data_IF_314128914184
#
_entry.id   IF_314128914184
#
_cell.length_a   1.000
_cell.length_b   1.000
_cell.length_c   1.000
_cell.angle_alpha   90.00
_cell.angle_beta   90.00
_cell.angle_gamma   90.00
#
_symmetry.space_group_name_H-M   'P 1'
#
loop_
_entity.id
_entity.type
_entity.pdbx_description
1 polymer ?
#
# COMPACT_ATOMS: atom_id res chain seq x y z
N UNK A 1 27.63 -8.41 -20.80
CA UNK A 1 26.56 -8.10 -19.44
C UNK A 1 25.27 -7.94 -19.58
N UNK A 2 23.97 -9.24 -19.25
CA UNK A 2 22.80 -8.60 -19.80
C UNK A 2 22.50 -7.86 -19.09
N UNK A 3 22.13 -6.22 -18.93
CA UNK A 3 21.77 -5.69 -18.45
C UNK A 3 19.98 -5.39 -18.39
N UNK A 4 19.54 -6.29 -17.34
CA UNK A 4 17.79 -6.84 -17.17
C UNK A 4 17.47 -4.79 -17.14
N UNK A 5 16.29 -4.43 -17.98
CA UNK A 5 16.19 -3.45 -18.19
C UNK A 5 14.53 -3.34 -17.24
N UNK A 6 15.19 -2.95 -15.81
CA UNK A 6 14.41 -2.39 -14.94
C UNK A 6 13.34 -1.51 -14.81
N UNK A 7 12.54 -1.64 -15.42
CA UNK A 7 11.74 -0.50 -14.66
C UNK A 7 11.14 -0.03 -13.24
N UNK A 8 11.62 1.03 -12.97
CA UNK A 8 11.32 1.92 -11.62
C UNK A 8 9.94 2.28 -11.66
N UNK A 9 8.76 2.19 -11.01
CA UNK A 9 7.79 2.94 -10.30
C UNK A 9 7.75 3.86 -9.40
N UNK A 10 7.53 5.01 -9.15
CA UNK A 10 7.54 5.47 -7.68
C UNK A 10 6.12 5.98 -7.58
N UNK A 11 5.66 5.52 -6.25
CA UNK A 11 4.37 5.56 -5.95
C UNK A 11 4.65 6.19 -4.86
N UNK A 12 3.52 7.49 -4.53
CA UNK A 12 3.87 8.41 -3.37
C UNK A 12 2.91 8.20 -2.75
N UNK A 13 3.21 8.64 -1.29
CA UNK A 13 2.15 8.75 -0.24
C UNK A 13 0.97 9.14 -0.05
N UNK A 14 0.64 9.76 -1.04
CA UNK A 14 -1.00 10.40 -1.08
C UNK A 14 -1.27 9.23 -1.62
N UNK A 15 -0.84 8.38 -2.49
CA UNK A 15 -1.32 7.33 -2.53
C UNK A 15 -2.57 6.24 -2.19
N UNK A 16 -1.02 6.11 -0.60
CA UNK A 16 -1.88 5.00 0.29
C UNK A 16 -3.38 5.44 0.93
N UNK A 17 -3.89 6.46 0.63
CA UNK A 17 -5.29 5.95 0.77
C UNK A 17 -6.26 5.57 0.01
N UNK A 18 -5.78 5.29 -1.22
CA UNK A 18 -6.96 4.62 -2.27
C UNK A 18 -6.93 2.69 -1.83
N UNK A 19 -5.52 2.19 -1.53
CA UNK A 19 -4.89 0.86 -0.96
C UNK A 19 -6.07 1.06 0.65
N UNK A 20 -6.34 1.68 1.68
CA UNK A 20 -7.11 1.75 2.40
C UNK A 20 -8.44 1.61 2.81
N UNK A 21 -8.94 2.71 1.55
CA UNK A 21 -10.35 2.86 0.97
C UNK A 21 -10.84 1.10 0.33
N UNK A 22 -10.07 0.49 -0.28
CA UNK A 22 -10.77 -0.78 -0.89
C UNK A 22 -10.52 -1.82 0.56
N UNK A 23 -9.39 -1.91 1.52
CA UNK A 23 -9.54 -2.77 2.50
C UNK A 23 -10.72 -2.20 3.21
N UNK A 24 -10.72 -1.06 3.60
CA UNK A 24 -12.46 -0.68 4.18
C UNK A 24 -13.72 -1.60 3.97
N UNK A 25 -13.76 -1.17 2.28
CA UNK A 25 -14.67 -1.94 1.13
C UNK A 25 -14.94 -3.88 2.04
N UNK A 26 -13.97 -4.44 1.65
CA UNK A 26 -13.50 -5.64 2.52
C UNK A 26 -13.38 -6.07 3.88
N UNK A 27 -12.98 -5.52 4.53
CA UNK A 27 -13.47 -5.30 5.95
C UNK A 27 -14.99 -5.37 6.74
N UNK A 28 -16.21 -4.51 5.71
CA UNK A 28 -17.21 -4.77 5.75
C UNK A 28 -17.72 -5.30 4.85
N UNK A 29 -17.65 -6.65 3.92
CA UNK A 29 -18.13 -7.46 3.26
C UNK A 29 -17.91 -8.71 4.10
N UNK A 30 -15.96 -8.91 4.90
CA UNK A 30 -15.99 -10.04 5.40
C UNK A 30 -16.98 -9.71 6.78
N UNK A 31 -16.67 -8.87 7.18
CA UNK A 31 -17.82 -8.54 8.42
C UNK A 31 -19.14 -9.42 8.60
N UNK A 32 -19.74 -8.74 7.38
CA UNK A 32 -21.44 -9.19 6.83
C UNK A 32 -21.41 -10.38 6.27
N UNK A 33 -20.47 -10.76 5.92
CA UNK A 33 -20.47 -12.30 4.81
C UNK A 33 -20.03 -13.34 6.47
N UNK A 34 -19.65 -13.35 7.10
CA UNK A 34 -19.19 -13.94 8.61
C UNK A 34 -21.09 -14.08 9.42
N UNK A 35 -21.43 -12.73 9.60
CA UNK A 35 -22.45 -12.49 10.43
C UNK A 35 -23.74 -13.58 9.27
N UNK A 36 -23.71 -13.40 8.39
CA UNK A 36 -24.37 -14.21 7.56
C UNK A 36 -24.91 -15.93 7.39
N UNK A 37 -23.49 -16.24 8.02
CA UNK A 37 -22.51 -17.55 7.78
C UNK A 37 -23.03 -18.23 8.96
N UNK A 38 -22.90 -17.24 10.35
CA UNK A 38 -23.47 -17.63 11.70
C UNK A 38 -24.72 -17.40 12.15
N UNK A 39 -25.51 -16.98 11.32
CA UNK A 39 -27.11 -16.86 11.29
C UNK A 39 -27.71 -18.29 10.54
N UNK A 40 -27.14 -18.70 9.38
CA UNK A 40 -27.38 -19.34 8.75
C UNK A 40 -27.34 -21.13 9.36
N UNK A 41 -27.18 -20.97 10.34
CA UNK A 41 -27.05 -22.42 11.17
C UNK A 41 -26.18 -23.63 11.03
N UNK A 42 -25.30 -23.45 10.19
CA UNK A 42 -24.54 -24.73 9.67
C UNK A 42 -24.12 -25.55 10.61
N UNK A 43 -23.74 -26.37 10.28
CA UNK A 43 -23.13 -28.05 11.51
C UNK A 43 -21.95 -27.42 10.89
N UNK A 44 -21.51 -27.11 12.57
CA UNK A 44 -19.68 -26.91 12.26
C UNK A 44 -18.57 -27.92 11.40
N UNK A 45 -19.70 -29.33 11.59
CA UNK A 45 -18.76 -30.39 10.96
C UNK A 45 -18.57 -30.20 9.50
N UNK A 46 -19.82 -29.76 8.93
CA UNK A 46 -20.03 -29.64 7.36
C UNK A 46 -19.12 -28.89 6.87
N UNK A 47 -18.86 -27.36 7.55
CA UNK A 47 -18.73 -26.64 7.24
C UNK A 47 -16.81 -26.87 7.64
N UNK A 48 -16.44 -27.05 8.14
CA UNK A 48 -14.77 -27.73 8.20
C UNK A 48 -14.49 -28.82 7.21
N UNK A 49 -15.22 -29.78 6.93
CA UNK A 49 -15.58 -31.19 6.05
C UNK A 49 -15.12 -30.25 5.08
N UNK A 50 -15.96 -29.33 4.21
CA UNK A 50 -15.68 -28.85 3.15
C UNK A 50 -14.97 -27.73 2.74
N UNK A 51 -14.36 -26.91 3.67
CA UNK A 51 -13.38 -25.85 3.67
C UNK A 51 -11.96 -26.41 3.56
N UNK A 52 -11.60 -27.92 4.40
CA UNK A 52 -10.49 -28.86 4.21
C UNK A 52 -10.90 -29.65 2.87
N UNK A 53 -11.58 -29.69 2.25
CA UNK A 53 -12.12 -30.40 0.88
C UNK A 53 -11.51 -29.23 -0.20
N UNK A 54 -11.67 -27.83 0.06
CA UNK A 54 -11.42 -27.06 -0.81
C UNK A 54 -9.80 -26.98 -0.70
N UNK A 55 -9.14 -26.66 0.54
CA UNK A 55 -7.46 -26.96 0.64
C UNK A 55 -7.03 -27.89 1.86
N UNK A 56 -6.50 -28.69 1.60
CA UNK A 56 -6.38 -30.05 2.36
C UNK A 56 -5.22 -29.26 3.42
N UNK A 57 -4.43 -28.05 3.32
CA UNK A 57 -3.20 -27.56 3.79
C UNK A 57 -4.06 -26.95 4.76
N UNK A 58 -4.88 -26.69 5.13
CA UNK A 58 -5.72 -25.52 6.12
C UNK A 58 -6.80 -26.98 7.34
N UNK A 59 -6.02 -28.01 7.04
CA UNK A 59 -6.43 -29.31 7.72
C UNK A 59 -6.32 -29.00 9.61
N UNK A 60 -4.96 -28.54 9.59
CA UNK A 60 -4.58 -28.71 10.63
C UNK A 60 -5.24 -27.59 11.55
N UNK A 61 -5.32 -26.19 11.00
CA UNK A 61 -6.29 -25.40 11.54
C UNK A 61 -7.42 -25.66 11.26
N UNK A 62 -8.27 -25.85 10.78
CA UNK A 62 -9.16 -25.94 10.64
C UNK A 62 -10.06 -27.20 11.91
N UNK A 63 -9.09 -28.28 12.21
CA UNK A 63 -9.41 -29.18 12.89
C UNK A 63 -9.39 -28.42 14.39
N UNK A 64 -8.71 -27.46 14.65
CA UNK A 64 -8.38 -26.65 15.96
C UNK A 64 -9.57 -25.80 16.66
N UNK A 65 -10.07 -25.36 15.00
CA UNK A 65 -10.91 -24.42 15.33
C UNK A 65 -12.40 -25.05 16.19
N UNK A 66 -13.24 -24.17 16.71
CA UNK A 66 -14.04 -24.33 18.26
C UNK A 66 -15.32 -24.47 17.89
N UNK A 67 -15.70 -23.11 17.11
CA UNK A 67 -16.98 -22.57 16.80
C UNK A 67 -16.92 -22.70 15.07
N UNK A 68 -17.93 -21.99 14.68
CA UNK A 68 -17.53 -21.22 13.27
C UNK A 68 -17.01 -19.86 13.34
N UNK A 69 -17.12 -19.23 14.20
CA UNK A 69 -16.51 -17.86 13.94
C UNK A 69 -14.91 -18.15 13.93
N UNK A 70 -14.19 -19.19 14.70
CA UNK A 70 -12.84 -19.25 14.72
C UNK A 70 -12.67 -20.22 12.80
N UNK A 71 -13.92 -20.75 12.90
CA UNK A 71 -12.95 -21.49 11.32
C UNK A 71 -13.19 -20.49 10.30
N UNK A 72 -14.32 -19.63 10.17
CA UNK A 72 -14.33 -18.45 9.26
C UNK A 72 -13.29 -17.65 9.50
N UNK A 73 -12.29 -17.19 10.45
CA UNK A 73 -11.46 -16.32 10.61
C UNK A 73 -10.08 -17.31 9.97
N UNK A 74 -10.09 -18.37 9.93
CA UNK A 74 -9.07 -19.28 9.26
C UNK A 74 -9.65 -19.02 7.32
N UNK A 75 -10.52 -19.09 6.99
CA UNK A 75 -11.50 -18.43 5.90
C UNK A 75 -10.69 -17.29 5.54
N UNK A 76 -11.21 -15.91 6.12
CA UNK A 76 -11.16 -15.09 5.95
C UNK A 76 -9.02 -14.66 5.55
N UNK A 77 -8.25 -15.50 6.63
CA UNK A 77 -6.96 -15.19 6.26
C UNK A 77 -6.99 -16.03 5.22
N UNK A 78 -6.91 -16.87 4.71
CA UNK A 78 -6.95 -17.13 2.75
C UNK A 78 -7.60 -16.20 1.99
N UNK A 79 -8.46 -15.70 2.22
CA UNK A 79 -8.45 -14.26 1.43
C UNK A 79 -7.50 -13.08 1.20
N UNK A 80 -7.65 -12.53 0.45
CA UNK A 80 -6.91 -11.30 0.17
C UNK A 80 -8.09 -9.89 -0.90
N UNK A 81 -7.30 -8.92 -1.16
CA UNK A 81 -8.50 -7.98 -1.52
C UNK A 81 -8.78 -7.93 -3.10
N UNK A 82 -7.95 -9.20 -4.14
CA UNK A 82 -8.17 -9.71 -4.80
C UNK A 82 -8.85 -10.87 -5.27
N UNK A 83 -8.78 -11.62 -4.46
CA UNK A 83 -9.32 -13.07 -3.86
C UNK A 83 -10.03 -13.49 -3.03
N UNK A 84 -11.25 -13.79 -3.18
CA UNK A 84 -12.17 -13.91 -2.16
C UNK A 84 -12.73 -15.53 -2.11
N UNK A 85 -12.29 -15.71 -3.09
CA UNK A 85 -13.08 -17.43 -3.17
C UNK A 85 -12.82 -18.38 -2.35
N UNK A 86 -12.59 -18.32 -1.21
CA UNK A 86 -12.54 -19.05 0.24
C UNK A 86 -14.15 -18.35 0.79
N UNK A 87 -14.66 -17.35 0.80
CA UNK A 87 -15.97 -17.29 0.94
C UNK A 87 -16.94 -17.27 0.01
N UNK A 88 -16.73 -16.74 -1.14
CA UNK A 88 -17.53 -17.24 -2.38
C UNK A 88 -17.90 -19.03 -2.46
N UNK A 89 -17.23 -19.75 -2.11
CA UNK A 89 -17.33 -21.07 -2.35
C UNK A 89 -18.17 -21.93 -0.83
N UNK A 90 -17.87 -20.92 0.39
CA UNK A 90 -18.90 -21.31 1.66
C UNK A 90 -20.16 -21.04 1.44
N UNK A 91 -20.42 -19.58 0.97
CA UNK A 91 -21.84 -19.24 0.74
C UNK A 91 -22.22 -19.87 -0.15
N UNK A 92 -21.95 -20.01 -1.41
CA UNK A 92 -22.03 -21.26 -2.49
C UNK A 92 -22.62 -22.36 -2.40
N UNK A 93 -21.72 -23.40 -1.55
CA UNK A 93 -21.91 -24.10 -1.06
C UNK A 93 -23.00 -24.69 -0.12
N UNK A 94 -23.33 -23.92 0.84
CA UNK A 94 -24.56 -23.47 1.87
C UNK A 94 -25.94 -23.11 1.38
N UNK A 95 -25.78 -22.30 0.16
CA UNK A 95 -26.63 -21.31 -0.23
C UNK A 95 -27.03 -20.17 0.41
N UNK A 96 -26.03 -19.61 1.07
CA UNK A 96 -26.55 -18.33 1.94
C UNK A 96 -26.70 -16.64 1.35
N UNK A 97 -27.91 -17.09 1.13
CA UNK A 97 -28.72 -15.43 0.19
C UNK A 97 -28.15 -14.26 0.86
N UNK A 98 -27.91 -14.42 1.89
CA UNK A 98 -27.72 -12.80 2.55
C UNK A 98 -26.30 -12.58 2.54
N UNK A 99 -25.40 -13.09 2.86
CA UNK A 99 -24.38 -13.48 2.47
C UNK A 99 -23.66 -13.18 0.87
N UNK A 100 -24.81 -13.43 -0.07
CA UNK A 100 -24.30 -13.43 -1.63
C UNK A 100 -24.50 -11.53 -2.20
N UNK A 101 -25.70 -10.96 -0.99
CA UNK A 101 -25.36 -9.73 -1.55
C UNK A 101 -24.50 -8.92 -1.22
N UNK A 102 -23.61 -9.36 0.09
CA UNK A 102 -22.42 -8.49 0.50
C UNK A 102 -21.22 -8.52 -0.22
N UNK A 103 -21.04 -10.09 -1.22
CA UNK A 103 -19.89 -10.27 -1.72
C UNK A 103 -20.50 -10.08 -3.20
N UNK A 104 -21.52 -9.52 -3.60
CA UNK A 104 -22.02 -8.67 -4.91
C UNK A 104 -21.43 -7.28 -4.62
N UNK A 105 -21.85 -6.46 -3.81
CA UNK A 105 -21.89 -5.01 -3.51
C UNK A 105 -19.98 -5.08 -3.66
N UNK A 106 -19.20 -5.97 -2.67
CA UNK A 106 -17.70 -6.18 -2.98
C UNK A 106 -17.13 -5.99 -4.31
N UNK A 107 -17.58 -7.53 -5.31
CA UNK A 107 -17.21 -7.29 -6.31
C UNK A 107 -17.53 -6.34 -7.32
N UNK A 108 -18.75 -5.31 -7.12
CA UNK A 108 -18.66 -4.36 -7.92
C UNK A 108 -17.86 -3.16 -7.40
N UNK A 109 -17.65 -2.82 -6.37
CA UNK A 109 -17.05 -1.89 -5.53
C UNK A 109 -15.09 -1.82 -6.29
N UNK A 110 -14.90 -3.35 -6.18
CA UNK A 110 -13.67 -3.78 -6.44
C UNK A 110 -13.39 -3.41 -8.05
N UNK A 111 -14.54 -3.88 -8.76
CA UNK A 111 -14.37 -3.93 -9.97
C UNK A 111 -14.55 -2.45 -10.12
N UNK A 112 -15.13 -1.66 -10.12
CA UNK A 112 -14.98 -0.27 -10.33
C UNK A 112 -13.52 0.88 -9.15
N UNK A 113 -13.29 0.12 -8.47
CA UNK A 113 -11.86 0.11 -8.01
C UNK A 113 -11.21 0.34 -9.19
N UNK A 114 -10.61 -1.08 -9.57
CA UNK A 114 -9.29 -1.64 -10.81
C UNK A 114 -9.88 -1.32 -12.04
N UNK A 115 -11.21 -0.85 -12.50
CA UNK A 115 -11.29 -0.25 -13.76
C UNK A 115 -11.17 1.39 -13.61
N UNK A 116 -11.39 1.93 -12.72
CA UNK A 116 -11.19 3.30 -12.49
C UNK A 116 -10.38 4.03 -11.29
N UNK A 117 -9.19 3.17 -10.83
CA UNK A 117 -8.30 3.95 -9.74
C UNK A 117 -7.15 5.01 -10.38
N UNK A 118 -7.09 5.75 -9.35
CA UNK A 118 -6.02 6.71 -9.56
C UNK A 118 -4.81 6.15 -9.42
N UNK A 119 -4.19 5.07 -9.02
CA UNK A 119 -3.37 3.62 -8.80
C UNK A 119 -3.33 3.41 -10.50
N UNK A 120 -4.21 3.26 -11.12
CA UNK A 120 -4.02 2.13 -12.44
C UNK A 120 -3.76 2.89 -13.55
N UNK A 121 -4.35 3.59 -13.19
CA UNK A 121 -4.27 5.66 -13.94
C UNK A 121 -3.00 6.11 -14.28
N UNK A 122 -2.40 6.20 -12.66
CA UNK A 122 -1.13 6.47 -12.46
C UNK A 122 -0.04 5.76 -13.08
N UNK A 123 -0.25 4.11 -13.18
CA UNK A 123 0.29 3.14 -13.25
C UNK A 123 0.56 3.36 -14.72
N UNK A 124 -0.69 3.11 -15.85
CA UNK A 124 -0.68 3.43 -16.88
C UNK A 124 0.29 4.61 -17.41
N UNK A 125 -0.08 5.49 -17.52
CA UNK A 125 0.54 6.92 -17.58
C UNK A 125 2.43 6.66 -17.09
N UNK A 126 2.71 6.19 -15.78
CA UNK A 126 4.08 6.00 -15.32
C UNK A 126 4.56 4.91 -16.42
N UNK A 127 4.12 4.00 -16.61
CA UNK A 127 4.26 2.80 -17.75
C UNK A 127 4.52 3.55 -19.45
N UNK A 128 3.85 4.76 -19.44
CA UNK A 128 3.93 4.83 -21.24
C UNK A 128 4.71 6.14 -20.95
N UNK A 129 4.91 6.74 -19.86
CA UNK A 129 6.08 8.14 -19.87
C UNK A 129 7.34 7.45 -20.24
N UNK A 130 7.16 6.16 -19.89
CA UNK A 130 9.03 5.12 -19.83
C UNK A 130 9.14 4.44 -20.79
N UNK A 131 7.92 4.76 -21.63
CA UNK A 131 8.32 4.62 -23.31
C UNK A 131 9.41 5.26 -23.93
N UNK A 132 10.52 5.46 -23.37
CA UNK A 132 12.15 5.24 -23.77
C UNK A 132 12.48 3.65 -23.80
N UNK A 133 11.44 2.66 -23.12
CA UNK A 133 11.87 1.45 -23.25
C UNK A 133 10.61 0.54 -24.13
N UNK A 134 10.76 0.05 -24.89
CA UNK A 134 9.68 -1.12 -25.78
C UNK A 134 9.21 -2.01 -24.71
N UNK A 135 7.78 -1.49 -24.77
CA UNK A 135 6.97 -2.20 -23.89
C UNK A 135 6.96 -4.14 -24.04
N UNK A 136 7.94 -4.64 -24.50
CA UNK A 136 7.77 -6.12 -24.73
C UNK A 136 9.18 -6.63 -23.68
N UNK A 137 9.70 -6.23 -22.92
CA UNK A 137 10.87 -6.58 -22.65
C UNK A 137 11.52 -7.25 -20.92
N UNK A 138 10.07 -5.93 -20.24
CA UNK A 138 10.00 -6.22 -18.50
C UNK A 138 9.14 -7.14 -18.09
N UNK A 139 10.10 -8.55 -17.75
CA UNK A 139 9.40 -9.26 -16.99
C UNK A 139 9.19 -8.62 -15.73
N UNK A 140 9.41 -8.00 -14.95
CA UNK A 140 9.76 -7.40 -13.83
C UNK A 140 9.28 -6.01 -13.62
N UNK A 141 8.16 -5.51 -13.06
CA UNK A 141 8.31 -3.96 -12.49
C UNK A 141 8.88 -4.13 -10.69
N UNK A 142 9.67 -2.90 -10.97
CA UNK A 142 9.90 -2.43 -9.01
C UNK A 142 8.98 -1.19 -9.15
N UNK A 143 8.53 -1.31 -8.13
CA UNK A 143 7.43 -0.43 -6.93
C UNK A 143 8.34 -0.14 -6.21
N UNK A 144 8.53 1.25 -6.10
CA UNK A 144 9.41 2.27 -5.13
C UNK A 144 8.49 3.18 -4.54
N UNK A 145 8.66 2.96 -3.33
CA UNK A 145 7.46 3.39 -1.85
C UNK A 145 8.58 4.60 -1.40
N UNK A 146 7.96 5.82 -1.13
CA UNK A 146 8.55 6.60 0.00
C UNK A 146 8.10 6.34 1.14
N UNK A 147 7.28 5.33 1.54
CA UNK A 147 6.80 4.67 3.19
C UNK A 147 7.31 3.28 2.78
N UNK A 148 7.08 2.80 4.34
CA UNK A 148 7.12 1.19 4.36
C UNK A 148 5.87 0.90 5.14
N UNK A 149 4.51 0.24 4.45
CA UNK A 149 3.75 -0.30 5.00
C UNK A 149 3.82 -1.39 5.74
N UNK A 150 2.94 -1.66 6.84
CA UNK A 150 2.74 -2.92 7.75
C UNK A 150 2.44 -4.04 6.75
N UNK A 151 3.12 -5.11 7.38
CA UNK A 151 2.68 -6.71 6.94
C UNK A 151 1.14 -6.86 6.05
N UNK A 152 0.66 -6.37 6.42
CA UNK A 152 -0.99 -6.67 5.72
C UNK A 152 -1.04 -5.76 4.70
N UNK A 153 -0.78 -4.61 4.57
CA UNK A 153 -0.92 -3.79 4.07
C UNK A 153 -0.02 -3.80 3.16
N UNK A 154 1.08 -4.26 3.12
CA UNK A 154 2.35 -5.12 1.67
C UNK A 154 1.42 -5.66 0.98
N UNK A 155 1.18 -6.78 2.07
CA UNK A 155 0.60 -7.85 1.04
C UNK A 155 -0.90 -7.70 0.39
N UNK A 156 -1.81 -6.34 1.01
CA UNK A 156 -2.68 -5.69 -0.08
C UNK A 156 -1.99 -5.60 -1.25
N UNK A 157 -0.99 -4.39 -0.80
CA UNK A 157 -0.52 -3.91 -1.93
C UNK A 157 0.65 -4.72 -3.06
N UNK A 158 1.09 -5.47 -2.75
CA UNK A 158 1.18 -6.98 -3.57
C UNK A 158 0.54 -7.29 -4.63
N UNK A 159 -0.72 -7.94 -3.71
CA UNK A 159 -2.08 -8.17 -4.39
C UNK A 159 -2.69 -7.43 -6.05
N UNK A 160 -2.86 -6.03 -5.48
CA UNK A 160 -3.83 -5.25 -5.80
C UNK A 160 -2.47 -5.02 -7.47
N UNK A 161 -1.23 -4.62 -7.20
CA UNK A 161 0.05 -4.49 -8.21
C UNK A 161 -0.09 -5.45 -8.84
N UNK A 162 -0.17 -6.83 -8.57
CA UNK A 162 0.14 -7.89 -9.42
C UNK A 162 -1.04 -8.03 -10.58
N UNK A 163 -2.55 -7.84 -9.87
CA UNK A 163 -3.54 -7.77 -10.68
C UNK A 163 -3.52 -6.80 -11.44
N UNK A 164 -3.24 -5.59 -11.27
CA UNK A 164 -3.39 -4.17 -12.10
C UNK A 164 -2.13 -4.11 -13.38
N UNK A 165 -0.79 -5.15 -13.10
CA UNK A 165 0.37 -4.95 -13.96
C UNK A 165 0.36 -5.76 -14.81
N UNK A 166 -0.19 -7.27 -14.27
CA UNK A 166 -0.29 -8.54 -15.12
C UNK A 166 1.18 -9.14 -14.91
N UNK A 167 2.09 -8.60 -14.09
CA UNK A 167 4.16 -9.06 -14.20
C UNK A 167 4.14 -9.07 -13.17
N UNK A 168 5.33 -9.79 -12.69
CA UNK A 168 6.03 -9.82 -11.41
C UNK A 168 6.58 -8.46 -10.61
N UNK A 169 5.86 -8.50 -9.52
CA UNK A 169 5.77 -6.69 -8.73
C UNK A 169 7.08 -7.23 -7.82
N UNK A 170 8.46 -6.74 -7.69
CA UNK A 170 9.12 -6.17 -6.68
C UNK A 170 8.57 -4.60 -6.28
N UNK A 171 8.66 -5.14 -4.60
CA UNK A 171 8.26 -4.10 -4.42
C UNK A 171 9.93 -3.06 -3.24
N UNK A 172 10.36 -2.33 -3.52
CA UNK A 172 11.10 -1.29 -3.07
C UNK A 172 11.06 -0.42 -1.67
N UNK A 173 11.79 0.02 -0.97
CA UNK A 173 11.30 1.29 0.31
C UNK A 173 12.48 2.09 -0.09
N UNK A 174 11.90 3.32 -0.21
CA UNK A 174 12.84 4.29 0.21
C UNK A 174 13.18 4.28 2.03
N UNK A 175 14.44 3.43 2.59
CA UNK A 175 14.26 3.46 4.09
C UNK A 175 14.82 4.99 3.74
N UNK A 176 14.14 5.67 5.26
CA UNK A 176 14.05 6.64 6.02
C UNK A 176 15.56 7.49 6.02
N UNK A 177 16.44 8.17 5.08
CA UNK A 177 17.58 8.92 5.30
C UNK A 177 17.87 9.59 4.17
N UNK A 178 17.50 10.72 3.95
CA UNK A 178 17.66 11.69 2.97
C UNK A 178 17.61 11.04 1.11
N UNK A 179 16.82 11.26 0.48
CA UNK A 179 16.73 10.70 -1.15
C UNK A 179 17.84 12.16 -1.49
N UNK A 180 18.82 11.58 -2.09
CA UNK A 180 19.71 12.17 -2.98
C UNK A 180 19.66 11.70 -4.67
N UNK A 181 19.11 13.03 -5.10
CA UNK A 181 18.69 13.11 -6.29
C UNK A 181 20.09 13.73 -7.32
N UNK A 182 20.84 12.78 -7.89
CA UNK A 182 22.10 13.31 -8.48
C UNK A 182 21.33 13.19 -10.31
N UNK A 183 21.41 14.53 -10.48
CA UNK A 183 21.55 14.95 -12.15
C UNK A 183 22.91 15.70 -12.20
N UNK A 184 22.73 15.25 -13.98
CA UNK A 184 23.95 15.16 -15.08
C UNK A 184 23.17 16.22 -15.92
N UNK A 185 23.89 17.14 -16.31
CA UNK A 185 24.21 18.25 -17.47
C UNK A 185 25.46 18.52 -18.06
N UNK A 186 24.92 19.08 -19.58
CA UNK A 186 25.78 19.91 -19.55
C UNK A 186 26.43 21.32 -19.32
N UNK A 187 27.90 20.91 -19.31
CA UNK A 187 28.50 22.14 -18.45
C UNK A 187 28.59 23.25 -19.51
N UNK A 188 28.22 23.73 -20.26
CA UNK A 188 27.65 24.99 -21.12
C UNK A 188 26.19 25.58 -20.05
N UNK A 189 25.18 24.75 -19.44
CA UNK A 189 24.24 24.80 -18.83
C UNK A 189 24.38 25.51 -17.62
N UNK A 190 25.38 25.50 -16.90
CA UNK A 190 25.69 25.66 -15.57
C UNK A 190 25.23 26.93 -15.04
N UNK A 191 25.70 27.92 -15.83
CA UNK A 191 25.07 29.34 -15.39
C UNK A 191 23.52 29.25 -15.05
N UNK A 192 22.88 29.11 -16.46
CA UNK A 192 21.32 28.61 -16.27
C UNK A 192 20.60 27.71 -15.43
N UNK A 193 21.22 26.88 -15.06
CA UNK A 193 21.25 26.09 -13.90
C UNK A 193 21.38 26.43 -12.26
N UNK A 194 22.41 27.32 -11.95
CA UNK A 194 22.28 27.63 -10.70
C UNK A 194 21.71 28.83 -10.47
N UNK A 195 21.26 29.99 -11.68
CA UNK A 195 20.45 30.60 -11.54
C UNK A 195 18.61 30.34 -11.44
N UNK A 196 18.12 28.94 -12.02
CA UNK A 196 17.22 28.00 -11.18
C UNK A 196 17.32 27.93 -10.56
N UNK A 197 18.39 27.58 -9.84
CA UNK A 197 18.29 26.71 -8.59
C UNK A 197 18.31 27.70 -7.37
N UNK A 198 18.94 28.95 -7.47
CA UNK A 198 18.87 30.27 -6.73
C UNK A 198 17.09 30.64 -6.77
N UNK A 199 16.38 30.70 -7.57
CA UNK A 199 14.94 31.06 -7.72
C UNK A 199 14.26 29.88 -6.85
N UNK A 200 14.57 28.83 -7.17
CA UNK A 200 13.85 28.05 -6.24
C UNK A 200 14.41 27.36 -5.02
N UNK A 201 15.26 28.19 -4.21
CA UNK A 201 16.09 27.92 -3.72
C UNK A 201 15.04 27.50 -2.34
N UNK A 202 14.65 28.51 -1.94
CA UNK A 202 13.21 29.13 -0.45
C UNK A 202 12.25 27.78 -1.11
N UNK A 203 11.79 27.60 -1.67
CA UNK A 203 10.37 26.55 -1.99
C UNK A 203 11.25 25.02 -1.61
N UNK A 204 13.12 24.63 -2.43
CA UNK A 204 13.57 23.30 -1.20
C UNK A 204 13.69 23.57 -0.20
N UNK A 205 13.87 24.77 0.22
CA UNK A 205 14.38 24.77 1.94
C UNK A 205 13.14 24.41 2.48
N UNK A 206 11.68 24.96 2.24
CA UNK A 206 10.41 24.86 2.72
C UNK A 206 9.48 23.43 2.05
N UNK A 207 10.25 22.56 1.35
CA UNK A 207 10.41 21.66 1.29
C UNK A 207 11.05 20.38 1.99
N UNK A 208 11.92 20.88 2.97
CA UNK A 208 12.89 20.05 3.79
C UNK A 208 14.12 19.65 3.39
N UNK A 209 14.66 20.37 2.30
CA UNK A 209 15.51 20.42 1.73
C UNK A 209 16.82 20.07 2.93
N UNK A 210 17.98 19.22 2.73
CA UNK A 210 19.04 18.93 3.86
C UNK A 210 20.55 19.36 3.14
N UNK A 211 20.71 19.14 2.10
CA UNK A 211 21.86 19.51 0.93
C UNK A 211 21.25 19.80 -0.31
N UNK A 212 22.13 20.71 -1.23
CA UNK A 212 22.20 20.82 -2.29
C UNK A 212 23.37 21.09 -2.57
N UNK A 213 24.13 20.49 -3.87
CA UNK A 213 25.27 20.79 -4.34
C UNK A 213 25.48 20.45 -5.85
N UNK A 214 26.54 21.80 -5.99
CA UNK A 214 26.09 21.41 -7.97
C UNK A 214 28.22 20.75 -8.03
N UNK A 215 28.04 19.56 -8.50
CA UNK A 215 29.61 18.94 -8.24
C UNK A 215 30.17 18.90 -6.62
N UNK A 216 31.12 19.31 -6.76
CA UNK A 216 32.06 19.60 -5.24
C UNK A 216 31.63 21.17 -4.62
N UNK A 217 30.50 21.67 -5.46
CA UNK A 217 30.31 22.81 -4.35
C UNK A 217 28.94 22.81 -3.31
N UNK A 218 29.14 23.04 -2.22
CA UNK A 218 27.96 22.96 -1.59
C UNK A 218 27.20 24.22 -1.40
N UNK A 219 25.89 24.47 -2.45
CA UNK A 219 25.32 25.65 -2.22
C UNK A 219 24.50 26.13 -1.31
N UNK A 220 23.74 25.01 -0.62
CA UNK A 220 23.01 24.89 0.64
C UNK A 220 23.46 23.49 1.39
N UNK A 221 23.19 23.76 2.86
CA UNK A 221 22.93 22.53 3.51
C UNK A 221 22.42 23.60 4.75
N UNK A 222 21.41 22.43 5.79
CA UNK A 222 21.22 22.36 6.50
C UNK A 222 22.07 22.61 8.16
N UNK A 223 21.88 23.39 9.25
CA UNK A 223 22.73 23.37 10.18
C UNK A 223 21.49 22.40 11.57
N UNK A 224 22.10 21.58 12.23
CA UNK A 224 21.22 20.47 12.75
C UNK A 224 20.98 21.67 14.37
N UNK A 225 21.05 22.38 14.21
CA UNK A 225 20.92 23.63 15.60
C UNK A 225 19.13 24.03 15.24
N UNK A 226 18.70 24.17 14.37
CA UNK A 226 17.14 24.30 14.14
C UNK A 226 16.27 23.50 13.99
N UNK A 227 16.80 22.38 14.67
CA UNK A 227 15.78 21.00 14.83
C UNK A 227 15.09 21.40 15.87
N UNK A 228 15.72 21.86 17.29
CA UNK A 228 15.18 21.63 18.63
C UNK A 228 14.15 23.29 18.60
N UNK A 229 14.49 24.15 18.07
CA UNK A 229 13.33 25.39 18.05
C UNK A 229 12.04 25.06 17.64
N UNK A 230 12.26 23.98 16.90
CA UNK A 230 10.83 23.94 15.80
C UNK A 230 10.01 22.66 16.71
N UNK A 231 10.86 22.09 17.32
CA UNK A 231 10.18 20.74 18.35
C UNK A 231 9.16 21.75 19.85
N UNK A 232 10.12 22.66 20.23
CA UNK A 232 9.79 23.59 21.29
C UNK A 232 8.34 24.38 21.19
N UNK A 233 8.19 24.73 19.82
CA UNK A 233 6.97 25.89 19.37
C UNK A 233 5.16 24.64 19.18
N UNK A 234 5.64 23.31 19.29
CA UNK A 234 4.65 22.57 19.45
C UNK A 234 4.15 21.71 20.34
N UNK A 235 4.28 22.18 21.35
CA UNK A 235 3.94 21.58 22.82
C UNK A 235 3.01 22.65 23.50
N UNK A 236 1.74 22.25 23.65
CA UNK A 236 1.00 23.47 24.04
C UNK A 236 1.06 23.49 25.68
N UNK A 237 1.44 24.45 26.18
CA UNK A 237 1.90 24.74 27.59
C UNK A 237 0.65 24.03 28.08
N UNK A 238 0.14 23.29 28.75
CA UNK A 238 -0.85 23.13 30.04
C UNK A 238 -0.22 23.32 31.35
N UNK A 239 -0.92 24.58 31.89
CA UNK A 239 -0.72 24.89 32.95
C UNK A 239 -1.83 24.29 34.16
N UNK A 240 -0.94 23.53 34.85
CA UNK A 240 -1.61 22.90 36.07
C UNK A 240 -1.17 23.75 37.21
N UNK A 241 -1.91 24.44 37.74
CA UNK A 241 -1.62 25.70 38.66
C UNK A 241 -2.29 24.63 40.23
N UNK A 242 -1.41 23.64 40.75
CA UNK A 242 -1.61 23.09 42.06
C UNK A 242 -0.96 23.79 43.29
N UNK A 243 -1.55 24.51 43.65
CA UNK A 243 -1.49 25.48 44.74
C UNK A 243 -2.18 24.78 46.43
N UNK A 244 -1.59 24.42 46.85
CA UNK A 244 -1.72 24.07 48.39
C UNK A 244 -0.67 23.16 49.52
N UNK A 245 -0.01 23.90 49.76
CA UNK A 245 0.38 23.22 51.21
C UNK A 245 0.09 24.19 52.33
N UNK A 246 0.01 23.41 53.27
CA UNK A 246 -0.48 23.84 54.77
C UNK A 246 0.10 25.21 55.10
#
# INVERSE_FOLDING_TARGET
MHSYNIVEIAIPRSKKKEFTTLRKSYAKMSSNVCEAIEDAKIELKKLKAFIISMNNELKEKIQQCEDISSTLSVVDEECSLVDIEPFCGVVEQFKIEAADKHIKEYLDTSKEYFQSNPIADYLKKELKASATYPSLLCETITYVFDWKPDKKTLDDIKDILSMTSGKLVKIRYINGGSISITCSFPYHLTGVLITQLMDNLQFLKKNDLKKLTIGYWIMWEREEKETEQLLEEKEPKTSLKEEYQK
#
